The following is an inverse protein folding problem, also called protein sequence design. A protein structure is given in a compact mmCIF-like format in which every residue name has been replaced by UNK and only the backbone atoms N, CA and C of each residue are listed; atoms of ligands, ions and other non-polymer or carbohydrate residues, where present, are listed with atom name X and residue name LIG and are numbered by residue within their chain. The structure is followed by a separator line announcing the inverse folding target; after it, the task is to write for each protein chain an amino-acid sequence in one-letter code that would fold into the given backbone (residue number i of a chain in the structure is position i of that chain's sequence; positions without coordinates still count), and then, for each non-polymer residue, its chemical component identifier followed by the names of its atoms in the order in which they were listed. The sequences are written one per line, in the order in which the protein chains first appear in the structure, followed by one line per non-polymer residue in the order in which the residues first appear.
data_IF_345342810429
#
_entry.id   IF_345342810429
#
_cell.length_a   1.000
_cell.length_b   1.000
_cell.length_c   1.000
_cell.angle_alpha   90.00
_cell.angle_beta   90.00
_cell.angle_gamma   90.00
#
_symmetry.space_group_name_H-M   'P 1'
#
loop_
_entity.id
_entity.type
_entity.pdbx_description
1 polymer ?
#
# COMPACT_ATOMS: atom_id res chain seq x y z
N UNK A 1 2.84 -7.34 -25.13
CA UNK A 1 3.25 -5.80 -24.18
C UNK A 1 3.66 -5.92 -23.16
N UNK A 2 4.67 -5.62 -22.79
CA UNK A 2 5.61 -5.64 -21.39
C UNK A 2 4.26 -4.98 -20.27
N UNK A 3 4.32 -5.28 -18.90
CA UNK A 3 3.52 -4.62 -18.48
C UNK A 3 4.43 -3.82 -17.64
N UNK A 4 3.72 -2.48 -17.23
CA UNK A 4 4.14 -1.24 -16.56
C UNK A 4 4.15 -1.89 -15.36
N UNK A 5 4.49 -1.82 -14.54
CA UNK A 5 5.08 -2.12 -12.78
C UNK A 5 6.65 -0.85 -12.50
N UNK A 6 5.96 -0.69 -11.19
CA UNK A 6 6.75 -0.89 -10.40
C UNK A 6 7.17 -2.07 -9.35
N UNK A 7 8.29 -1.85 -8.71
CA UNK A 7 8.90 -3.39 -8.33
C UNK A 7 10.02 -3.17 -7.20
N UNK A 8 10.05 -3.42 -6.01
CA UNK A 8 10.78 -3.30 -4.83
C UNK A 8 11.25 -4.62 -4.22
N UNK A 9 12.48 -4.84 -3.78
CA UNK A 9 13.09 -5.24 -3.09
C UNK A 9 12.97 -5.00 -1.31
N UNK A 10 12.37 -4.38 -0.73
CA UNK A 10 12.66 -3.68 0.51
C UNK A 10 10.97 -2.98 0.58
N UNK A 11 10.79 -2.78 1.86
CA UNK A 11 9.34 -2.58 2.26
C UNK A 11 9.84 -1.12 2.34
N UNK A 12 8.38 -0.15 2.40
CA UNK A 12 9.31 1.06 2.59
C UNK A 12 8.89 1.25 3.68
N UNK A 13 10.06 1.65 4.57
CA UNK A 13 10.84 1.69 6.36
C UNK A 13 10.93 2.69 6.87
N UNK A 14 10.36 3.27 7.98
CA UNK A 14 10.76 3.98 8.70
C UNK A 14 11.97 4.11 9.20
N UNK A 15 12.76 3.19 10.25
CA UNK A 15 13.75 2.85 10.17
C UNK A 15 15.01 3.68 9.38
N UNK A 16 14.94 3.53 8.51
CA UNK A 16 16.20 3.90 7.40
C UNK A 16 15.37 5.89 6.57
N UNK A 17 14.36 5.95 6.90
CA UNK A 17 13.85 7.37 6.48
C UNK A 17 12.25 7.36 7.36
N UNK A 18 12.49 9.44 7.34
CA UNK A 18 10.99 9.60 7.86
C UNK A 18 9.65 8.77 7.48
N UNK A 19 8.54 8.61 8.21
CA UNK A 19 7.58 8.33 7.87
C UNK A 19 6.85 9.48 6.61
N UNK A 20 7.11 10.19 6.61
CA UNK A 20 6.79 11.11 5.24
C UNK A 20 7.21 10.69 4.51
N UNK A 21 8.83 10.19 3.83
CA UNK A 21 9.55 9.96 3.10
C UNK A 21 9.14 8.89 2.49
N UNK A 22 9.14 7.90 3.56
CA UNK A 22 8.45 6.00 3.30
C UNK A 22 6.66 6.80 2.57
N UNK A 23 5.94 7.61 3.08
CA UNK A 23 4.55 7.49 2.33
C UNK A 23 5.13 8.37 0.90
N UNK A 24 5.79 9.01 0.80
CA UNK A 24 6.02 10.39 -0.52
C UNK A 24 6.66 9.12 -1.66
N UNK A 25 7.53 8.79 -0.97
CA UNK A 25 8.61 8.25 -2.11
C UNK A 25 8.76 6.90 -2.31
N UNK A 26 8.47 5.90 -1.21
CA UNK A 26 7.96 4.22 -1.35
C UNK A 26 7.01 3.89 -1.22
N UNK A 27 5.45 4.43 -0.68
CA UNK A 27 4.31 3.66 -0.76
C UNK A 27 4.06 3.67 -1.89
N UNK A 28 2.96 2.46 -2.15
CA UNK A 28 2.54 2.03 -3.41
C UNK A 28 0.76 2.71 -3.49
N UNK A 29 0.85 3.43 -4.54
CA UNK A 29 -0.37 4.57 -4.53
C UNK A 29 -1.75 3.14 -5.21
N UNK A 30 -2.54 3.57 -4.64
CA UNK A 30 -3.90 2.72 -5.14
C UNK A 30 -5.09 4.03 -5.09
N UNK A 31 -6.22 3.17 -6.18
CA UNK A 31 -7.80 4.68 -5.80
C UNK A 31 -8.11 3.64 -7.14
N UNK A 32 -9.69 4.24 -6.73
CA UNK A 32 -10.71 3.91 -7.64
C UNK A 32 -11.34 4.91 -8.10
N UNK A 33 -11.18 6.32 -7.81
CA UNK A 33 -11.82 7.88 -7.94
C UNK A 33 -12.45 8.08 -6.63
N UNK A 34 -13.12 7.70 -5.88
CA UNK A 34 -13.80 7.75 -4.74
C UNK A 34 -12.72 7.91 -3.79
N UNK A 35 -12.03 6.95 -3.55
CA UNK A 35 -10.69 6.68 -2.17
C UNK A 35 -9.44 6.34 -2.71
N UNK A 36 -8.41 6.87 -1.87
CA UNK A 36 -7.01 6.28 -2.84
C UNK A 36 -6.57 5.89 -1.43
N UNK A 37 -5.43 4.83 -1.49
CA UNK A 37 -4.62 4.41 -0.34
C UNK A 37 -3.03 4.08 -0.79
N UNK A 38 -3.12 4.44 0.04
CA UNK A 38 -1.50 4.21 0.07
C UNK A 38 -0.52 2.73 1.20
N UNK A 39 -0.22 2.24 0.23
CA UNK A 39 0.31 0.85 0.95
C UNK A 39 1.97 0.81 0.86
N UNK A 40 2.54 0.22 2.10
CA UNK A 40 3.75 0.62 2.46
C UNK A 40 4.31 -0.94 2.46
N UNK A 41 3.74 -1.59 2.58
CA UNK A 41 4.35 -3.55 1.90
C UNK A 41 5.19 -3.93 3.36
N UNK A 42 4.82 -3.52 4.33
CA UNK A 42 5.78 -3.59 5.89
C UNK A 42 5.24 -5.12 5.86
N UNK A 43 6.31 -6.29 6.64
CA UNK A 43 5.73 -7.41 6.82
C UNK A 43 5.44 -7.84 8.28
N UNK A 44 6.24 -7.16 9.19
CA UNK A 44 5.92 -7.20 10.57
C UNK A 44 4.65 -6.71 11.40
N UNK A 45 4.38 -5.20 11.03
CA UNK A 45 2.77 -4.18 10.97
C UNK A 45 2.89 -3.33 9.33
N UNK A 46 2.00 -4.02 8.76
CA UNK A 46 1.73 -3.01 8.05
C UNK A 46 0.79 -1.95 7.58
N UNK A 47 0.98 -0.74 7.33
CA UNK A 47 0.30 0.10 7.16
C UNK A 47 -0.35 0.73 6.15
N UNK A 48 -1.23 1.02 6.51
CA UNK A 48 -1.96 1.15 5.00
C UNK A 48 -2.19 2.87 4.91
N UNK A 49 -2.43 3.22 4.73
CA UNK A 49 -3.17 5.32 4.88
C UNK A 49 -4.42 5.07 3.73
N UNK A 50 -5.24 5.47 4.30
CA UNK A 50 -6.69 5.59 3.19
C UNK A 50 -7.01 7.37 3.28
N UNK A 51 -7.29 7.45 1.89
CA UNK A 51 -8.37 9.60 1.56
C UNK A 51 -9.66 8.78 1.25
N UNK A 52 -10.34 9.85 1.44
CA UNK A 52 -11.91 9.18 0.68
C UNK A 52 -12.09 11.09 0.33
N UNK A 53 -12.72 10.55 -0.96
CA UNK A 53 -13.08 11.72 -1.56
C UNK A 53 -13.99 13.11 -0.71
N UNK A 54 -15.37 12.24 -0.12
CA UNK A 54 -16.15 13.34 0.25
C UNK A 54 -15.48 13.97 1.62
N UNK A 55 -14.24 13.52 2.55
CA UNK A 55 -13.52 13.78 3.66
C UNK A 55 -12.80 14.79 3.18
N UNK A 56 -12.65 15.65 2.01
CA UNK A 56 -12.14 17.13 1.32
C UNK A 56 -12.23 18.16 1.88
N UNK A 57 -11.32 18.88 2.00
CA UNK A 57 -11.29 20.42 3.04
C UNK A 57 -11.87 21.27 1.85
N UNK A 58 -13.37 21.48 2.42
CA UNK A 58 -14.28 23.03 1.40
C UNK A 58 -13.46 24.15 0.76
N UNK A 59 -12.65 24.34 2.01
CA UNK A 59 -11.65 25.82 1.86
C UNK A 59 -10.65 25.58 0.96
N UNK A 60 -9.60 24.57 0.33
CA UNK A 60 -8.71 24.14 -0.65
C UNK A 60 -8.82 23.18 -1.54
N UNK A 61 -8.50 24.09 -2.55
CA UNK A 61 -8.37 23.31 -4.39
C UNK A 61 -7.43 21.84 -4.13
N UNK A 62 -8.19 20.69 -3.95
CA UNK A 62 -7.12 19.30 -3.79
C UNK A 62 -6.60 19.26 -2.25
N UNK A 63 -7.65 19.73 -1.42
CA UNK A 63 -7.17 18.94 0.24
C UNK A 63 -8.04 17.86 0.59
N UNK A 64 -7.57 17.04 0.03
CA UNK A 64 -7.90 15.16 0.50
C UNK A 64 -7.31 15.44 1.68
N UNK A 65 -7.82 15.36 2.41
CA UNK A 65 -7.61 14.95 4.07
C UNK A 65 -7.70 13.44 3.93
N UNK A 66 -6.37 12.52 5.07
CA UNK A 66 -5.89 11.39 5.51
C UNK A 66 -7.09 11.16 6.22
N UNK A 67 -7.77 10.36 5.78
CA UNK A 67 -8.81 9.97 6.08
C UNK A 67 -8.89 8.58 7.42
N UNK A 68 -7.86 7.69 7.57
CA UNK A 68 -7.57 6.44 7.97
C UNK A 68 -6.34 5.82 7.83
N UNK A 69 -5.71 5.54 8.90
CA UNK A 69 -4.26 5.18 9.31
C UNK A 69 -4.67 3.51 9.23
N UNK A 70 -4.42 2.33 8.67
CA UNK A 70 -4.86 1.38 9.44
C UNK A 70 -3.50 0.40 9.59
N UNK A 71 -3.40 -0.59 10.53
CA UNK A 71 -1.99 -1.20 10.84
C UNK A 71 -2.79 -2.89 10.83
N UNK A 72 -2.08 -3.73 10.57
CA UNK A 72 -2.04 -5.25 10.17
C UNK A 72 -1.16 -6.16 10.94
N UNK A 73 -1.38 -6.48 11.82
CA UNK A 73 -0.03 -7.04 12.51
C UNK A 73 0.08 -8.58 12.32
N UNK A 74 1.44 -8.60 11.77
CA UNK A 74 1.53 -10.15 10.99
C UNK A 74 2.96 -10.96 11.73
N UNK A 75 3.60 -9.69 12.29
CA UNK A 75 4.53 -9.95 13.33
C UNK A 75 5.17 -11.06 13.10
N UNK A 76 5.59 -10.87 11.44
CA UNK A 76 6.74 -11.56 10.56
C UNK A 76 8.07 -10.32 10.51
N UNK A 77 9.26 -10.10 11.43
CA UNK A 77 10.15 -9.57 11.86
C UNK A 77 11.62 -10.23 10.76
N UNK A 78 11.52 -11.50 10.78
CA UNK A 78 12.42 -12.19 9.89
C UNK A 78 12.05 -12.59 8.74
N UNK A 79 12.15 -12.09 7.44
CA UNK A 79 11.88 -12.74 6.22
C UNK A 79 12.68 -12.57 5.28
N UNK A 80 12.69 -13.34 3.99
CA UNK A 80 13.54 -14.15 2.90
C UNK A 80 12.62 -14.01 1.81
N UNK A 81 13.03 -13.14 0.43
CA UNK A 81 13.05 -13.46 -0.78
C UNK A 81 11.55 -12.55 -0.82
N UNK A 82 11.85 -11.04 -0.76
CA UNK A 82 11.22 -10.16 0.08
C UNK A 82 10.82 -9.36 -1.35
N UNK A 83 9.45 -9.57 -2.23
CA UNK A 83 9.21 -8.55 -2.91
C UNK A 83 7.77 -7.62 -3.05
N UNK A 84 7.66 -6.43 -3.59
CA UNK A 84 6.89 -5.87 -3.77
C UNK A 84 6.40 -4.82 -5.01
N UNK A 85 5.68 -4.62 -5.12
CA UNK A 85 4.86 -3.98 -6.68
C UNK A 85 3.94 -3.55 -6.68
N UNK A 86 3.95 -2.65 -7.93
CA UNK A 86 2.36 -2.38 -8.20
C UNK A 86 2.09 -2.66 -10.15
N UNK A 87 1.04 -3.56 -10.30
CA UNK A 87 0.73 -3.75 -11.77
C UNK A 87 -0.07 -2.51 -12.16
N UNK A 88 0.36 -1.58 -13.02
CA UNK A 88 -0.21 -0.24 -13.06
C UNK A 88 -1.39 -0.66 -14.26
N UNK A 89 -0.96 -1.92 -15.53
CA UNK A 89 -2.00 -1.75 -15.97
C UNK A 89 -3.47 -2.83 -15.63
N UNK A 90 -3.41 -3.33 -14.32
CA UNK A 90 -4.20 -4.60 -13.83
C UNK A 90 -5.02 -3.47 -12.20
N UNK A 91 -4.24 -2.49 -11.90
CA UNK A 91 -4.49 -1.71 -10.70
C UNK A 91 -4.49 -2.31 -9.25
N UNK A 92 -3.53 -3.30 -9.50
CA UNK A 92 -3.48 -3.80 -8.14
C UNK A 92 -2.01 -3.80 -7.22
N UNK A 93 -1.73 -3.67 -6.16
CA UNK A 93 -0.03 -3.58 -5.35
C UNK A 93 0.08 -5.40 -4.98
N UNK A 94 1.45 -5.89 -4.91
CA UNK A 94 1.41 -6.78 -3.90
C UNK A 94 2.37 -6.87 -3.41
N UNK A 95 2.72 -7.91 -2.63
CA UNK A 95 3.47 -8.18 -1.25
C UNK A 95 4.05 -10.13 -1.55
N UNK A 96 5.27 -10.10 -1.29
CA UNK A 96 5.75 -11.11 -1.72
C UNK A 96 6.91 -11.26 -0.70
N UNK A 97 7.09 -12.74 0.50
CA UNK A 97 8.00 -13.18 1.27
C UNK A 97 8.14 -14.58 1.54
N UNK A 98 8.91 -14.80 1.86
CA UNK A 98 9.12 -16.10 2.72
C UNK A 98 9.49 -15.46 4.59
N UNK A 99 8.75 -16.71 5.24
CA UNK A 99 8.70 -15.98 6.78
C UNK A 99 8.60 -17.39 7.09
N UNK A 100 9.82 -18.05 8.16
CA UNK A 100 9.78 -19.42 8.70
C UNK A 100 9.57 -20.63 7.93
N UNK A 101 10.20 -20.81 6.75
CA UNK A 101 9.97 -21.64 5.66
C UNK A 101 8.36 -21.78 4.98
N UNK A 102 7.50 -20.96 5.48
CA UNK A 102 6.07 -20.42 4.66
C UNK A 102 6.00 -19.53 3.66
N UNK A 103 6.00 -19.34 2.34
CA UNK A 103 5.57 -17.98 1.37
C UNK A 103 4.49 -17.76 1.87
N UNK A 104 4.28 -16.40 1.77
CA UNK A 104 3.38 -15.33 2.23
C UNK A 104 3.02 -14.30 0.87
N UNK A 105 1.77 -14.32 0.30
CA UNK A 105 1.53 -13.38 -0.58
C UNK A 105 0.13 -12.46 -0.20
N UNK A 106 0.65 -11.28 -0.95
CA UNK A 106 -0.39 -10.30 -0.40
C UNK A 106 -0.68 -9.56 -1.45
N UNK A 107 -2.00 -9.26 -1.91
CA UNK A 107 -2.69 -8.66 -2.94
C UNK A 107 -3.62 -7.73 -2.63
N UNK A 108 -3.21 -6.27 -2.89
CA UNK A 108 -3.70 -5.37 -3.05
C UNK A 108 -4.77 -4.56 -4.03
N UNK A 109 -6.32 -4.14 -3.72
CA UNK A 109 -6.77 -3.21 -4.69
C UNK A 109 -8.26 -2.73 -4.63
N UNK A 110 -8.44 -1.72 -4.84
CA UNK A 110 -9.65 -0.87 -4.61
C UNK A 110 -10.80 -0.70 -5.71
N UNK A 111 -12.46 -1.63 -5.19
CA UNK A 111 -13.16 -1.94 -6.08
C UNK A 111 -13.87 -0.53 -5.89
N UNK A 112 -13.94 0.12 -7.48
CA UNK A 112 -15.40 1.07 -7.31
C UNK A 112 -16.29 0.60 -7.04
N UNK A 113 -16.91 0.15 -7.78
CA UNK A 113 -18.76 -0.47 -7.80
C UNK A 113 -18.94 -0.75 -6.04
N UNK A 114 -17.92 -1.84 -5.55
CA UNK A 114 -18.30 -1.97 -4.06
C UNK A 114 -18.22 -1.10 -3.09
N UNK A 115 -16.54 0.15 -3.42
CA UNK A 115 -16.43 1.39 -2.58
C UNK A 115 -15.59 0.84 -1.39
N UNK A 116 -14.71 -0.66 -1.66
CA UNK A 116 -13.86 -1.10 -0.84
C UNK A 116 -12.84 -1.39 -1.07
N UNK A 117 -11.78 -1.32 -0.33
CA UNK A 117 -10.28 -1.73 -0.51
C UNK A 117 -10.20 -3.38 0.24
N UNK A 118 -9.28 -4.15 -0.89
CA UNK A 118 -9.64 -5.24 -0.59
C UNK A 118 -8.14 -5.43 -0.11
N UNK A 119 -7.68 -6.29 1.23
CA UNK A 119 -6.45 -7.01 0.96
C UNK A 119 -6.57 -8.82 1.07
N UNK A 120 -5.87 -9.21 0.43
CA UNK A 120 -6.14 -10.80 0.13
C UNK A 120 -4.94 -11.30 0.00
#
# INVERSE_FOLDING_TARGET
MKPYRLWYQSPALADRMSEAEAWEKWSLPLGNGYFGANVFGRTDTERIQLTEKSLSNPYGIGGLNNFSETYLDFGHTTVENYERGLLLNEAFAYVKYDCAGVHYERTYFTSYPDRVMVVY
#
